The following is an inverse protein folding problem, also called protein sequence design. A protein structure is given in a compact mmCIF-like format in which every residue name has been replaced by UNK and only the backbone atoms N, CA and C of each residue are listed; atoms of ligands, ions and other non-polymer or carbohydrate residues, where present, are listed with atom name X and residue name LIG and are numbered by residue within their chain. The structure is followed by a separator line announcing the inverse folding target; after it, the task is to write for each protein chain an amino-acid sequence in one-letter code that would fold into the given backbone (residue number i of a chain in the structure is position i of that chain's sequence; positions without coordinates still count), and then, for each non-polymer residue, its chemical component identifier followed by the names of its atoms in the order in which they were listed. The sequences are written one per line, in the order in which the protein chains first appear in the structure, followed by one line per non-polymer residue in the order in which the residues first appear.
data_IF_556881924850
#
_entry.id   IF_556881924850
#
_cell.length_a   1.000
_cell.length_b   1.000
_cell.length_c   1.000
_cell.angle_alpha   90.00
_cell.angle_beta   90.00
_cell.angle_gamma   90.00
#
_symmetry.space_group_name_H-M   'P 1'
#
loop_
_entity.id
_entity.type
_entity.pdbx_description
1 polymer ?
#
# COMPACT_ATOMS: atom_id res chain seq x y z
N UNK A 1 12.18 -20.66 -32.24
CA UNK A 1 11.51 -19.19 -32.35
C UNK A 1 11.35 -18.90 -30.79
N UNK A 2 11.58 -18.21 -30.22
CA UNK A 2 11.63 -18.22 -28.81
C UNK A 2 12.38 -16.97 -28.16
N UNK A 3 12.99 -16.07 -28.81
CA UNK A 3 14.23 -15.07 -27.97
C UNK A 3 13.37 -13.66 -28.36
N UNK A 4 12.94 -13.30 -29.22
CA UNK A 4 12.49 -12.17 -29.96
C UNK A 4 11.20 -11.61 -29.31
N UNK A 5 10.75 -11.88 -28.83
CA UNK A 5 9.16 -11.52 -27.52
C UNK A 5 9.82 -11.35 -26.18
N UNK A 6 11.05 -11.72 -26.05
CA UNK A 6 11.01 -11.16 -24.20
C UNK A 6 11.34 -9.71 -24.54
N UNK A 7 12.59 -9.48 -25.85
CA UNK A 7 12.84 -8.19 -25.74
C UNK A 7 12.11 -6.81 -25.99
N UNK A 8 10.58 -7.17 -26.55
CA UNK A 8 10.21 -5.80 -27.17
C UNK A 8 9.01 -5.47 -25.95
N UNK A 9 9.00 -6.41 -24.56
CA UNK A 9 7.66 -6.13 -23.20
C UNK A 9 9.11 -5.53 -22.29
N UNK A 10 10.50 -5.01 -22.60
CA UNK A 10 10.99 -4.30 -21.60
C UNK A 10 11.49 -2.84 -22.35
N UNK A 11 11.42 -2.77 -23.54
CA UNK A 11 11.38 -0.69 -24.29
C UNK A 11 9.97 0.15 -23.64
N UNK A 12 9.38 -1.02 -23.63
CA UNK A 12 8.18 -0.21 -23.17
C UNK A 12 8.01 0.79 -21.61
N UNK A 13 8.92 0.24 -20.95
CA UNK A 13 8.53 0.87 -19.53
C UNK A 13 9.45 1.53 -19.10
N UNK A 14 10.93 2.50 -19.80
CA UNK A 14 11.73 3.39 -19.22
C UNK A 14 10.89 4.70 -19.81
N UNK A 15 10.27 4.92 -19.28
CA UNK A 15 10.00 6.69 -18.78
C UNK A 15 8.83 6.83 -17.52
N UNK A 16 9.68 6.78 -16.29
CA UNK A 16 9.20 7.60 -15.47
C UNK A 16 10.35 7.37 -14.17
N UNK A 17 11.24 8.04 -14.80
CA UNK A 17 12.56 8.96 -13.33
C UNK A 17 11.54 10.61 -13.95
N UNK A 18 10.93 11.08 -13.06
CA UNK A 18 10.45 12.73 -13.07
C UNK A 18 11.89 12.89 -11.88
N UNK A 19 12.55 13.69 -12.66
CA UNK A 19 13.74 14.75 -11.37
C UNK A 19 12.70 15.72 -10.91
N UNK A 20 12.84 16.09 -9.95
CA UNK A 20 12.18 17.32 -9.34
C UNK A 20 13.00 18.39 -10.03
N UNK A 21 12.55 19.07 -10.70
CA UNK A 21 13.46 20.13 -11.82
C UNK A 21 11.98 21.28 -12.66
N UNK A 22 12.17 22.36 -11.43
CA UNK A 22 11.62 23.61 -11.90
C UNK A 22 10.82 24.24 -12.56
N UNK A 23 9.63 24.98 -12.43
CA UNK A 23 8.63 25.33 -12.36
C UNK A 23 9.45 26.88 -13.52
N UNK A 24 9.81 26.49 -14.79
CA UNK A 24 9.86 27.69 -15.79
C UNK A 24 8.83 28.15 -15.98
N UNK A 25 8.59 29.48 -15.85
CA UNK A 25 7.91 30.32 -15.94
C UNK A 25 7.48 30.90 -17.51
N UNK A 26 6.77 30.66 -18.61
CA UNK A 26 6.51 31.16 -19.91
C UNK A 26 8.01 32.16 -20.40
N UNK A 27 8.31 31.81 -21.76
CA UNK A 27 8.57 32.42 -22.75
C UNK A 27 7.66 32.54 -24.14
N UNK A 28 7.27 33.54 -24.40
CA UNK A 28 7.30 33.88 -25.81
C UNK A 28 8.17 32.88 -27.13
N UNK A 29 6.88 32.58 -27.98
CA UNK A 29 7.17 31.13 -28.78
C UNK A 29 8.31 31.49 -29.92
N UNK A 30 8.88 30.33 -30.21
CA UNK A 30 9.20 30.06 -31.56
C UNK A 30 9.03 28.60 -31.63
N UNK A 31 8.22 28.71 -33.02
CA UNK A 31 7.47 26.86 -33.40
C UNK A 31 8.71 26.03 -34.28
N UNK A 32 8.83 24.94 -33.29
CA UNK A 32 8.89 23.74 -33.93
C UNK A 32 7.91 22.83 -33.40
N UNK A 33 6.75 22.27 -34.92
CA UNK A 33 6.23 21.21 -34.95
C UNK A 33 7.19 19.98 -34.72
N UNK A 34 6.55 19.04 -33.34
CA UNK A 34 7.61 18.08 -33.31
C UNK A 34 6.42 16.71 -33.49
N UNK A 35 6.96 15.77 -34.34
CA UNK A 35 6.08 14.71 -34.73
C UNK A 35 5.52 14.00 -33.48
N UNK A 36 5.60 14.30 -31.88
CA UNK A 36 4.79 13.59 -31.11
C UNK A 36 3.13 14.37 -30.55
N UNK A 37 3.00 15.30 -31.14
CA UNK A 37 1.29 15.58 -31.20
C UNK A 37 0.34 14.79 -31.41
N UNK A 38 0.87 14.25 -32.77
CA UNK A 38 0.14 13.48 -33.99
C UNK A 38 -0.30 11.98 -33.04
N UNK A 39 0.11 11.78 -31.87
CA UNK A 39 -0.45 10.37 -31.42
C UNK A 39 -1.18 10.67 -29.87
N UNK A 40 -0.86 12.18 -29.38
CA UNK A 40 -1.41 12.15 -28.11
C UNK A 40 -3.37 13.15 -28.69
N UNK A 41 -3.52 13.33 -30.12
CA UNK A 41 -4.46 13.89 -30.61
C UNK A 41 -5.83 12.75 -31.12
N UNK A 42 -4.72 11.31 -31.64
CA UNK A 42 -5.92 10.51 -31.88
C UNK A 42 -5.90 9.09 -30.42
N UNK A 43 -6.09 9.82 -29.01
CA UNK A 43 -6.30 9.18 -28.24
C UNK A 43 -7.56 10.03 -27.96
N UNK A 44 -7.94 10.93 -27.99
CA UNK A 44 -8.90 11.53 -27.50
C UNK A 44 -10.47 11.45 -28.51
N UNK A 45 -10.28 10.89 -29.48
CA UNK A 45 -11.36 10.25 -30.65
C UNK A 45 -12.12 9.48 -30.46
N UNK A 46 -11.58 8.60 -29.50
CA UNK A 46 -12.23 7.50 -29.10
C UNK A 46 -13.20 7.35 -27.39
N UNK A 47 -13.28 8.27 -27.39
CA UNK A 47 -14.80 8.55 -26.07
C UNK A 47 -15.85 8.67 -26.60
N UNK A 48 -16.51 8.41 -27.37
CA UNK A 48 -18.09 8.18 -27.79
C UNK A 48 -18.68 7.12 -27.00
N UNK A 49 -19.02 7.62 -25.93
CA UNK A 49 -20.83 7.08 -25.22
C UNK A 49 -21.46 5.63 -25.85
N UNK A 50 -20.94 4.48 -24.64
CA UNK A 50 -22.00 3.99 -24.31
C UNK A 50 -21.67 3.51 -23.26
N UNK A 51 -20.95 4.01 -22.01
CA UNK A 51 -21.12 3.74 -20.48
C UNK A 51 -21.99 4.37 -19.86
N UNK A 52 -22.83 3.24 -19.02
CA UNK A 52 -23.72 3.25 -18.35
C UNK A 52 -23.02 3.70 -17.08
N UNK A 53 -23.46 5.15 -16.76
CA UNK A 53 -23.16 6.37 -15.60
C UNK A 53 -22.89 5.90 -14.08
N UNK A 54 -21.63 5.65 -13.76
CA UNK A 54 -20.81 5.10 -13.00
C UNK A 54 -21.70 5.47 -11.78
N UNK A 55 -21.99 4.99 -10.85
CA UNK A 55 -22.58 5.34 -9.96
C UNK A 55 -21.94 6.57 -9.12
N UNK A 56 -22.47 8.15 -9.04
CA UNK A 56 -21.89 9.13 -8.94
C UNK A 56 -21.02 9.20 -7.23
N UNK A 57 -19.70 8.54 -7.36
CA UNK A 57 -18.90 8.86 -5.89
C UNK A 57 -17.99 10.10 -6.48
N UNK A 58 -18.57 11.31 -5.61
CA UNK A 58 -18.06 12.19 -5.72
C UNK A 58 -17.05 12.19 -4.93
N UNK A 59 -15.28 12.34 -5.86
CA UNK A 59 -13.76 12.56 -5.44
C UNK A 59 -14.08 13.02 -4.13
N UNK A 60 -13.29 12.27 -2.73
CA UNK A 60 -12.83 13.05 -1.73
C UNK A 60 -12.76 14.40 -1.90
N UNK A 61 -13.18 15.18 -1.17
CA UNK A 61 -13.04 16.67 -1.63
C UNK A 61 -11.55 17.30 -1.22
N UNK A 62 -11.08 16.41 -0.36
CA UNK A 62 -9.66 16.52 0.24
C UNK A 62 -9.00 16.42 -0.66
N UNK A 63 -8.72 15.01 -1.59
CA UNK A 63 -8.60 15.02 -2.41
C UNK A 63 -7.96 16.01 -3.80
N UNK A 64 -9.12 16.51 -4.13
CA UNK A 64 -8.95 17.53 -4.82
C UNK A 64 -8.34 18.92 -4.69
N UNK A 65 -7.62 18.79 -3.88
CA UNK A 65 -7.37 20.10 -3.26
C UNK A 65 -5.29 19.91 -3.19
N UNK A 66 -5.12 18.59 -3.41
CA UNK A 66 -4.10 18.42 -3.69
C UNK A 66 -2.96 18.34 -5.14
N UNK A 67 -3.78 18.90 -6.46
CA UNK A 67 -3.38 19.01 -7.46
C UNK A 67 -2.43 19.82 -7.78
N UNK A 68 -1.87 20.54 -7.12
CA UNK A 68 -0.42 21.52 -7.48
C UNK A 68 0.36 20.73 -7.04
N UNK A 69 1.66 21.16 -8.52
CA UNK A 69 3.25 20.13 -8.60
C UNK A 69 3.61 20.13 -7.07
N UNK A 70 3.72 20.95 -6.63
CA UNK A 70 4.53 21.08 -5.44
C UNK A 70 3.83 20.18 -4.42
N UNK A 71 2.86 20.04 -4.16
CA UNK A 71 1.93 19.49 -3.06
C UNK A 71 1.33 18.09 -3.27
N UNK A 72 1.62 17.90 -4.57
CA UNK A 72 1.40 16.31 -4.92
C UNK A 72 2.60 15.36 -3.98
N UNK A 73 3.66 15.21 -3.92
CA UNK A 73 4.01 14.84 -3.41
C UNK A 73 3.66 14.41 -1.92
N UNK A 74 3.52 15.62 -1.00
CA UNK A 74 3.21 15.40 0.46
C UNK A 74 1.80 14.58 0.20
N UNK A 75 0.84 15.83 -0.35
CA UNK A 75 -0.24 15.44 -0.54
C UNK A 75 -1.23 13.97 -0.48
N UNK A 76 -0.59 13.23 -0.69
CA UNK A 76 -0.82 11.40 -1.11
C UNK A 76 -0.44 10.82 0.91
N UNK A 77 0.20 12.11 1.04
CA UNK A 77 1.14 11.22 2.74
C UNK A 77 0.20 11.55 3.35
N UNK A 78 -0.23 13.33 3.53
CA UNK A 78 -1.00 13.41 4.31
C UNK A 78 -2.02 13.47 4.58
N UNK A 79 -2.48 12.89 3.48
CA UNK A 79 -4.21 12.32 3.09
C UNK A 79 -4.48 10.61 3.50
N UNK A 80 -3.03 9.99 3.15
CA UNK A 80 -3.08 8.52 4.38
C UNK A 80 -2.99 8.42 5.29
N UNK A 81 -1.64 9.07 5.73
CA UNK A 81 -1.19 9.29 7.23
C UNK A 81 -2.21 9.04 8.74
N UNK A 82 -3.31 9.76 8.49
CA UNK A 82 -4.13 9.36 9.57
C UNK A 82 -5.02 8.16 9.56
N UNK A 83 -4.90 7.53 8.17
CA UNK A 83 -5.46 6.38 8.57
C UNK A 83 -4.75 5.50 8.64
N UNK A 84 -3.15 5.62 8.10
CA UNK A 84 -2.38 4.69 8.55
C UNK A 84 -1.82 4.54 10.36
N UNK A 85 -2.11 5.82 10.64
CA UNK A 85 -1.52 5.89 12.30
C UNK A 85 -2.96 5.45 13.19
N UNK A 86 -4.39 5.45 12.44
CA UNK A 86 -5.16 4.73 13.47
C UNK A 86 -5.31 3.29 13.34
N UNK A 87 -5.08 2.35 11.94
CA UNK A 87 -4.67 1.48 11.83
C UNK A 87 -3.73 1.00 12.35
N UNK A 88 -2.52 1.56 12.70
CA UNK A 88 -1.56 1.20 13.62
C UNK A 88 -1.51 1.10 15.17
N UNK A 89 -2.10 1.74 15.33
CA UNK A 89 -2.74 1.96 16.99
C UNK A 89 -3.85 0.46 17.11
N UNK A 90 -4.84 0.67 16.20
CA UNK A 90 -5.89 -1.04 16.20
C UNK A 90 -4.73 -2.04 16.54
N UNK A 91 -3.80 -1.97 15.30
CA UNK A 91 -2.71 -3.74 15.61
C UNK A 91 -1.83 -3.35 16.58
N UNK A 92 -1.03 -2.27 16.89
CA UNK A 92 -0.53 -2.35 18.68
C UNK A 92 -1.70 -2.34 19.99
N UNK A 93 -2.52 -2.25 19.86
CA UNK A 93 -3.97 -2.65 20.88
C UNK A 93 -3.92 -4.44 20.79
N UNK A 94 -4.46 -4.75 19.65
CA UNK A 94 -4.14 -6.01 19.08
C UNK A 94 -2.74 -6.72 19.61
N UNK A 95 -1.94 -6.21 19.31
CA UNK A 95 -0.53 -6.78 19.71
C UNK A 95 -0.40 -6.98 21.21
N UNK A 96 -0.64 -5.63 21.81
CA UNK A 96 -0.89 -5.31 23.18
C UNK A 96 -1.48 -6.71 24.11
N UNK A 97 -2.64 -6.65 24.05
CA UNK A 97 -3.31 -8.24 23.96
C UNK A 97 -2.95 -9.06 24.31
N UNK A 98 -2.23 -9.68 23.25
CA UNK A 98 -1.41 -11.23 22.85
C UNK A 98 -0.47 -11.55 23.54
N UNK A 99 0.33 -9.93 23.36
CA UNK A 99 1.39 -10.34 24.51
C UNK A 99 1.30 -10.60 26.51
N UNK A 100 0.20 -9.82 26.66
CA UNK A 100 -0.70 -10.53 28.27
C UNK A 100 -1.03 -11.69 27.89
N UNK A 101 -1.74 -11.92 27.21
CA UNK A 101 -2.33 -13.44 27.28
C UNK A 101 -0.74 -14.18 26.96
N UNK A 102 -0.11 -14.43 26.25
CA UNK A 102 1.25 -15.02 26.37
C UNK A 102 1.67 -15.06 27.79
N UNK A 103 1.95 -13.97 28.90
CA UNK A 103 2.31 -14.23 29.90
C UNK A 103 1.12 -14.70 31.02
N UNK A 104 0.12 -14.63 30.63
CA UNK A 104 -0.76 -15.39 31.39
C UNK A 104 -0.31 -17.04 31.18
N UNK A 105 -0.38 -17.33 30.08
CA UNK A 105 -0.03 -18.75 29.72
C UNK A 105 1.45 -19.20 30.02
N UNK A 106 2.24 -18.34 30.04
CA UNK A 106 3.41 -18.59 30.42
C UNK A 106 3.86 -18.74 32.15
N UNK A 107 2.74 -17.86 32.97
CA UNK A 107 2.58 -18.56 34.45
C UNK A 107 1.44 -19.14 34.76
N UNK A 108 1.00 -19.89 33.64
CA UNK A 108 0.14 -21.08 34.40
C UNK A 108 -1.58 -20.57 34.70
N UNK A 109 -1.39 -19.55 34.03
CA UNK A 109 -2.92 -18.73 34.11
C UNK A 109 -4.08 -19.06 33.69
N UNK A 110 -5.45 -19.44 33.81
CA UNK A 110 -6.72 -20.28 32.88
C UNK A 110 -7.12 -18.98 32.34
N UNK A 111 -6.99 -18.75 30.85
CA UNK A 111 -7.82 -17.60 30.19
C UNK A 111 -9.16 -18.04 30.17
N UNK A 112 -10.22 -16.65 30.43
CA UNK A 112 -11.48 -16.78 30.77
C UNK A 112 -12.11 -16.54 29.50
N UNK A 113 -13.13 -16.92 29.14
CA UNK A 113 -13.86 -17.50 27.96
C UNK A 113 -14.07 -15.74 26.76
N UNK A 114 -14.21 -14.82 27.22
CA UNK A 114 -13.65 -13.99 26.64
C UNK A 114 -12.70 -13.45 26.23
N UNK A 115 -11.34 -13.69 26.89
CA UNK A 115 -9.78 -13.77 26.32
C UNK A 115 -9.54 -14.84 24.83
N UNK A 116 -10.34 -15.90 25.25
CA UNK A 116 -10.69 -16.93 24.14
C UNK A 116 -10.84 -16.69 23.57
N UNK A 117 -12.14 -16.08 23.52
CA UNK A 117 -12.80 -15.32 21.93
C UNK A 117 -12.13 -14.60 21.16
N UNK A 118 -11.64 -13.56 21.55
CA UNK A 118 -10.94 -12.54 21.33
C UNK A 118 -10.07 -12.84 20.71
N UNK A 119 -9.21 -13.97 20.90
CA UNK A 119 -7.54 -14.71 20.67
C UNK A 119 -8.43 -15.05 19.46
N UNK A 120 -9.18 -16.29 19.12
CA UNK A 120 -10.11 -16.53 17.82
C UNK A 120 -10.42 -15.56 17.11
N UNK A 121 -11.00 -14.57 17.33
CA UNK A 121 -11.41 -14.00 16.40
C UNK A 121 -10.07 -13.08 15.84
N UNK A 122 -9.28 -12.65 16.70
CA UNK A 122 -8.02 -12.86 16.24
C UNK A 122 -7.27 -13.24 15.24
N UNK A 123 -7.31 -14.48 15.41
CA UNK A 123 -6.63 -15.58 14.66
C UNK A 123 -7.95 -15.50 13.28
N UNK A 124 -8.51 -15.62 13.56
CA UNK A 124 -9.44 -15.49 11.66
C UNK A 124 -9.38 -14.11 11.35
N UNK A 125 -9.02 -13.12 12.19
CA UNK A 125 -8.89 -11.77 11.47
C UNK A 125 -7.22 -11.68 10.45
N UNK A 126 -6.46 -12.70 10.99
CA UNK A 126 -5.32 -12.94 10.33
C UNK A 126 -4.77 -13.67 9.98
N UNK A 127 -6.12 -14.25 9.32
CA UNK A 127 -5.74 -15.75 8.78
C UNK A 127 -4.82 -17.17 9.52
N UNK A 128 -4.85 -17.17 10.60
CA UNK A 128 -4.41 -17.63 10.75
C UNK A 128 -4.96 -19.00 11.39
N UNK A 129 -4.46 -19.92 11.44
CA UNK A 129 -5.32 -21.70 11.82
C UNK A 129 -4.96 -22.45 12.91
N UNK A 130 -5.82 -21.52 14.18
CA UNK A 130 -5.26 -21.87 15.42
C UNK A 130 -6.22 -23.41 15.81
N UNK A 131 -5.56 -23.98 16.26
CA UNK A 131 -5.87 -25.51 16.58
C UNK A 131 -6.40 -25.56 18.46
N UNK A 132 -5.55 -25.02 19.15
CA UNK A 132 -5.40 -24.84 20.06
C UNK A 132 -5.00 -23.71 20.71
N UNK A 133 -5.28 -23.03 22.05
CA UNK A 133 -4.82 -21.80 22.48
C UNK A 133 -3.40 -22.11 23.35
N UNK A 134 -2.57 -22.10 23.13
CA UNK A 134 -0.73 -22.61 24.02
C UNK A 134 -0.01 -21.27 23.43
N UNK A 135 0.84 -20.98 24.06
CA UNK A 135 2.21 -20.31 23.59
C UNK A 135 2.79 -20.40 22.54
N UNK A 136 2.63 -21.27 21.40
CA UNK A 136 3.34 -21.45 20.78
C UNK A 136 2.06 -21.06 19.65
N UNK A 137 0.87 -21.23 20.09
CA UNK A 137 -0.01 -20.72 18.65
C UNK A 137 0.09 -19.03 19.24
N UNK A 138 0.61 -18.99 20.46
CA UNK A 138 -0.06 -17.21 20.51
C UNK A 138 1.18 -16.50 20.00
N UNK A 139 2.50 -17.08 20.27
CA UNK A 139 3.31 -16.59 19.27
C UNK A 139 3.94 -16.73 17.55
N UNK A 140 3.04 -17.43 17.12
CA UNK A 140 2.34 -17.72 15.63
C UNK A 140 1.67 -16.91 15.29
N UNK A 141 0.90 -16.29 16.09
CA UNK A 141 -0.13 -15.08 16.25
C UNK A 141 0.79 -13.95 15.98
N UNK A 142 1.16 -13.85 16.74
CA UNK A 142 1.95 -12.24 17.22
C UNK A 142 2.98 -12.15 16.30
N UNK A 143 3.44 -12.92 15.33
CA UNK A 143 4.65 -12.51 14.17
C UNK A 143 3.46 -12.17 13.20
N UNK A 144 2.11 -12.56 13.35
CA UNK A 144 0.91 -11.74 12.21
C UNK A 144 0.96 -10.26 12.90
N UNK A 145 0.50 -10.30 13.75
CA UNK A 145 -0.16 -9.18 14.69
C UNK A 145 0.90 -8.23 14.63
N UNK A 146 1.49 -7.00 14.26
CA UNK A 146 2.26 -6.44 14.54
C UNK A 146 2.28 -4.89 13.45
N UNK A 147 2.79 -3.99 14.21
CA UNK A 147 2.74 -2.61 13.38
C UNK A 147 3.42 -2.60 11.97
N UNK A 148 3.22 -1.88 11.20
CA UNK A 148 4.21 -1.45 9.98
C UNK A 148 4.49 -0.07 9.89
N UNK A 149 6.09 -0.03 9.12
CA UNK A 149 6.49 1.53 9.22
C UNK A 149 5.40 2.47 8.68
N UNK A 150 4.81 3.73 9.50
CA UNK A 150 4.16 4.31 8.39
C UNK A 150 4.90 4.89 7.12
N UNK A 151 6.24 5.24 7.13
CA UNK A 151 6.66 5.29 6.18
C UNK A 151 7.05 4.52 5.22
N UNK A 152 7.29 3.10 5.51
CA UNK A 152 6.63 1.98 4.46
C UNK A 152 5.59 1.72 3.78
N UNK A 153 4.20 2.57 4.47
CA UNK A 153 2.70 2.50 3.75
C UNK A 153 3.07 3.09 2.64
N UNK A 154 3.26 4.68 3.28
CA UNK A 154 3.22 6.01 2.77
C UNK A 154 4.00 5.53 0.82
N UNK A 155 5.11 5.39 1.56
CA UNK A 155 5.65 4.96 0.28
C UNK A 155 5.47 4.33 -0.78
N UNK A 156 4.97 2.76 -0.60
CA UNK A 156 4.29 2.03 -1.37
C UNK A 156 2.87 2.99 -1.92
N UNK A 157 1.92 3.20 -1.07
CA UNK A 157 0.80 3.82 -1.67
C UNK A 157 0.92 5.30 -2.94
N UNK A 158 2.45 6.17 -2.45
CA UNK A 158 2.96 6.84 -3.79
C UNK A 158 3.23 6.09 -4.65
N UNK A 159 3.93 5.03 -4.88
CA UNK A 159 3.95 3.99 -5.67
C UNK A 159 3.80 3.36 -6.52
N UNK A 160 2.72 2.95 -5.92
CA UNK A 160 1.45 2.10 -7.09
C UNK A 160 0.40 3.17 -7.51
N UNK A 161 0.50 4.32 -7.07
CA UNK A 161 -0.92 5.29 -7.32
C UNK A 161 0.04 6.38 -8.46
N UNK A 162 1.06 6.43 -8.17
CA UNK A 162 1.92 7.77 -9.38
C UNK A 162 1.40 8.75 -8.30
N UNK A 163 1.97 8.78 -7.29
CA UNK A 163 1.85 9.84 -6.31
C UNK A 163 0.05 10.36 -6.36
N UNK A 164 -0.65 9.10 -6.17
CA UNK A 164 -2.32 9.20 -5.99
C UNK A 164 -3.17 9.83 -7.46
N UNK A 165 -2.16 10.08 -8.84
CA UNK A 165 -2.56 9.78 -9.95
C UNK A 165 -3.93 9.07 -10.22
N UNK A 166 -3.25 7.60 -10.02
CA UNK A 166 -4.35 6.82 -10.86
C UNK A 166 -5.82 7.02 -10.40
N UNK A 167 -6.36 6.13 -11.83
CA UNK A 167 -7.85 6.19 -11.33
C UNK A 167 -8.31 5.31 -10.42
N UNK A 168 -7.54 4.22 -10.14
CA UNK A 168 -8.02 3.26 -9.23
C UNK A 168 -8.21 4.07 -7.38
N UNK A 169 -7.05 4.83 -7.54
CA UNK A 169 -6.94 6.16 -5.98
C UNK A 169 -8.13 6.56 -6.01
N UNK A 170 -8.31 7.22 -7.35
CA UNK A 170 -9.03 8.65 -7.14
C UNK A 170 -10.88 7.93 -7.21
N UNK A 171 -11.18 7.36 -7.71
CA UNK A 171 -12.78 6.46 -8.19
C UNK A 171 -12.72 5.45 -7.22
N UNK A 172 -11.48 4.33 -7.31
CA UNK A 172 -11.71 3.17 -6.29
C UNK A 172 -11.15 3.38 -4.59
N UNK A 173 -10.47 4.49 -4.15
CA UNK A 173 -9.44 4.26 -2.72
C UNK A 173 -9.08 3.64 -2.52
N UNK A 174 -8.51 2.64 -4.03
CA UNK A 174 -6.99 1.87 -3.81
C UNK A 174 -5.96 2.14 -3.92
N UNK A 175 -5.31 2.78 -2.95
CA UNK A 175 -3.89 3.25 -2.99
C UNK A 175 -2.66 2.15 -3.26
N UNK A 176 -3.29 0.56 -3.07
CA UNK A 176 -2.33 -0.52 -3.06
C UNK A 176 -2.43 -1.39 -3.77
N UNK A 177 -3.39 -0.88 -5.55
CA UNK A 177 -3.45 -2.03 -6.36
C UNK A 177 -3.85 -3.40 -5.62
N UNK A 178 -4.67 -3.38 -4.87
CA UNK A 178 -5.30 -4.60 -4.24
C UNK A 178 -6.42 -4.94 -5.28
N UNK A 179 -6.59 -6.25 -5.60
CA UNK A 179 -7.69 -7.25 -6.43
C UNK A 179 -8.55 -7.39 -5.51
N UNK A 180 -9.71 -7.91 -6.69
CA UNK A 180 -10.45 -8.95 -5.91
C UNK A 180 -11.53 -9.79 -6.86
N UNK A 181 -11.91 -10.77 -6.38
CA UNK A 181 -12.09 -11.98 -7.13
C UNK A 181 -13.62 -12.16 -7.28
N UNK A 182 -14.19 -11.35 -7.34
CA UNK A 182 -16.11 -11.53 -7.65
C UNK A 182 -16.10 -10.29 -7.98
N UNK A 183 -17.35 -11.01 -9.44
CA UNK A 183 -17.63 -9.86 -10.29
C UNK A 183 -18.21 -8.97 -9.63
N UNK A 184 -18.14 -7.41 -10.22
CA UNK A 184 -18.73 -6.29 -9.83
C UNK A 184 -17.97 -5.63 -8.19
N UNK A 185 -16.81 -6.54 -7.73
CA UNK A 185 -16.16 -5.98 -6.32
C UNK A 185 -15.71 -4.86 -6.70
N UNK A 186 -15.49 -4.40 -7.92
CA UNK A 186 -13.88 -2.96 -8.25
C UNK A 186 -14.40 -2.75 -9.84
N UNK A 187 -13.29 -2.13 -9.96
CA UNK A 187 -13.14 -1.58 -11.11
C UNK A 187 -11.96 -2.32 -12.38
N UNK A 188 -12.91 -2.83 -13.27
CA UNK A 188 -11.91 -3.32 -14.18
C UNK A 188 -10.90 -2.95 -15.08
N UNK A 189 -9.52 -3.51 -15.55
CA UNK A 189 -8.70 -2.52 -15.75
C UNK A 189 -9.16 -2.83 -17.12
N UNK A 190 -8.47 -1.53 -18.05
CA UNK A 190 -8.14 -1.46 -19.02
C UNK A 190 -7.59 -2.12 -20.09
N UNK A 191 -6.43 -2.74 -19.36
CA UNK A 191 -5.89 -3.93 -19.61
C UNK A 191 -5.89 -5.40 -19.39
N UNK A 192 -6.88 -5.53 -18.77
CA UNK A 192 -6.83 -6.97 -18.37
C UNK A 192 -7.24 -7.83 -19.50
N UNK A 193 -6.78 -8.97 -19.73
CA UNK A 193 -5.97 -9.70 -20.33
C UNK A 193 -7.59 -10.72 -20.78
N UNK A 194 -7.95 -11.10 -22.01
CA UNK A 194 -8.99 -11.83 -21.85
C UNK A 194 -9.20 -13.10 -21.21
N UNK A 195 -9.97 -13.74 -20.41
CA UNK A 195 -10.40 -14.23 -19.93
C UNK A 195 -10.13 -14.72 -18.19
N UNK A 196 -9.58 -13.20 -17.74
CA UNK A 196 -9.19 -13.20 -16.92
C UNK A 196 -10.48 -12.50 -15.60
N UNK A 197 -10.56 -12.63 -14.93
CA UNK A 197 -12.10 -12.81 -13.80
C UNK A 197 -11.37 -11.72 -12.96
N UNK A 198 -10.34 -10.61 -12.32
CA UNK A 198 -9.99 -9.97 -11.72
C UNK A 198 -10.62 -8.56 -11.66
N UNK A 199 -10.59 -8.00 -10.92
CA UNK A 199 -11.01 -6.45 -10.69
C UNK A 199 -10.28 -5.87 -9.91
N UNK A 200 -9.95 -4.75 -9.97
CA UNK A 200 -9.03 -3.38 -8.73
C UNK A 200 -10.25 -3.31 -8.16
N UNK A 201 -9.88 -3.84 -6.56
CA UNK A 201 -11.20 -3.69 -5.24
C UNK A 201 -11.46 -1.78 -5.44
N UNK A 202 -12.71 -1.74 -4.82
CA UNK A 202 -13.09 -0.21 -4.47
C UNK A 202 -13.59 -0.31 -3.08
N UNK A 203 -12.99 0.14 -2.61
CA UNK A 203 -13.28 0.35 -0.62
C UNK A 203 -14.10 1.66 -0.98
N UNK A 204 -14.69 1.46 0.35
CA UNK A 204 -15.34 2.46 1.29
C UNK A 204 -15.04 3.97 1.90
N UNK A 205 -13.87 3.68 2.18
CA UNK A 205 -12.94 4.43 2.73
C UNK A 205 -11.64 4.76 2.34
N UNK A 206 -10.80 5.80 3.03
CA UNK A 206 -9.14 5.21 3.04
C UNK A 206 -8.74 4.59 4.05
N UNK A 207 -9.65 4.79 5.28
CA UNK A 207 -9.67 3.39 6.26
C UNK A 207 -9.37 1.93 6.04
N UNK A 208 -10.70 1.85 5.33
CA UNK A 208 -10.78 0.29 4.61
C UNK A 208 -9.78 -0.09 3.70
N UNK A 209 -9.22 0.41 3.08
CA UNK A 209 -8.19 0.80 1.91
C UNK A 209 -7.02 0.59 2.87
N UNK A 210 -6.21 1.15 3.56
CA UNK A 210 -5.07 1.15 4.29
C UNK A 210 -5.28 -0.21 5.21
N UNK A 211 -6.57 -0.34 5.80
CA UNK A 211 -6.36 -1.67 6.96
C UNK A 211 -6.45 -2.97 6.36
N UNK A 212 -7.09 -2.92 5.30
CA UNK A 212 -7.55 -4.16 4.16
C UNK A 212 -5.61 -4.21 3.41
N UNK A 213 -4.37 -3.35 2.97
CA UNK A 213 -3.65 -3.64 2.50
C UNK A 213 -2.51 -3.74 3.94
N UNK A 214 -2.71 -3.29 5.00
CA UNK A 214 -1.95 -3.96 6.36
C UNK A 214 -2.25 -5.11 7.08
N UNK A 215 -3.67 -5.69 6.80
CA UNK A 215 -4.10 -6.75 7.33
C UNK A 215 -3.72 -8.17 5.91
N UNK A 216 -3.48 -7.87 4.58
CA UNK A 216 -2.68 -8.41 3.66
C UNK A 216 -1.10 -8.83 3.94
N UNK A 217 -0.57 -7.42 4.13
CA UNK A 217 0.63 -7.93 4.92
C UNK A 217 0.84 -8.60 5.63
N UNK A 218 0.22 -8.73 7.14
CA UNK A 218 0.14 -9.09 8.15
C UNK A 218 -0.40 -10.99 7.98
N UNK A 219 -1.31 -11.18 6.96
CA UNK A 219 -1.89 -12.39 7.28
C UNK A 219 -1.39 -13.41 5.91
N UNK A 220 -0.88 -12.50 4.88
CA UNK A 220 -1.21 -13.16 3.04
C UNK A 220 0.38 -14.22 3.35
N UNK A 221 0.50 -15.38 2.85
CA UNK A 221 1.58 -16.38 2.79
C UNK A 221 2.83 -15.49 1.98
N UNK A 222 2.18 -15.16 1.09
CA UNK A 222 3.70 -14.22 0.08
C UNK A 222 4.35 -13.48 1.34
N UNK A 223 3.56 -12.71 2.17
CA UNK A 223 4.65 -11.76 2.88
C UNK A 223 5.57 -12.71 4.14
N UNK A 224 5.71 -13.76 4.06
CA UNK A 224 6.34 -14.55 5.31
C UNK A 224 7.39 -14.36 5.72
N UNK A 225 8.56 -13.54 4.47
CA UNK A 225 9.96 -13.31 4.34
C UNK A 225 9.68 -11.89 5.58
N UNK A 226 8.47 -10.67 4.81
CA UNK A 226 7.74 -9.51 5.84
C UNK A 226 8.13 -9.65 7.06
N UNK A 227 7.20 -10.83 7.36
CA UNK A 227 6.77 -10.82 9.05
C UNK A 227 8.09 -11.73 10.07
N UNK A 228 8.79 -12.35 8.82
CA UNK A 228 9.84 -13.22 9.54
C UNK A 228 11.00 -11.83 10.29
N UNK A 229 11.85 -10.69 8.83
CA UNK A 229 12.20 -9.69 9.52
C UNK A 229 11.72 -9.17 10.22
N UNK A 230 10.74 -8.98 10.36
CA UNK A 230 10.16 -7.91 11.07
C UNK A 230 10.22 -8.73 12.53
N UNK A 231 10.14 -10.19 12.89
CA UNK A 231 10.08 -10.75 14.40
C UNK A 231 11.45 -11.00 14.27
N UNK A 232 12.28 -10.76 13.57
CA UNK A 232 14.16 -11.10 13.87
C UNK A 232 14.45 -9.33 14.46
N UNK A 233 13.66 -8.23 13.76
CA UNK A 233 13.89 -6.86 14.67
C UNK A 233 13.93 -7.10 15.94
N UNK A 234 12.12 -7.92 16.29
CA UNK A 234 11.64 -7.45 17.37
C UNK A 234 12.36 -8.52 18.23
N UNK A 235 13.15 -9.26 18.05
CA UNK A 235 13.90 -10.33 19.17
C UNK A 235 15.27 -9.81 19.48
N UNK A 236 15.42 -9.19 18.35
CA UNK A 236 16.72 -7.88 19.28
C UNK A 236 16.74 -7.01 19.75
N UNK A 237 15.59 -6.43 19.94
CA UNK A 237 15.18 -5.44 20.31
C UNK A 237 15.26 -3.51 19.39
N UNK A 238 15.45 -4.13 18.40
CA UNK A 238 15.67 -2.81 17.12
C UNK A 238 14.54 -2.27 16.91
N UNK A 239 14.33 -1.53 16.48
CA UNK A 239 13.24 -0.46 15.96
C UNK A 239 13.21 -1.02 14.63
N UNK A 240 11.40 -0.93 14.46
CA UNK A 240 10.92 -1.34 13.18
C UNK A 240 10.71 -0.47 12.17
N UNK A 241 12.14 -0.32 11.26
CA UNK A 241 12.27 0.68 10.31
C UNK A 241 11.85 0.23 8.60
N UNK A 242 11.50 1.12 7.90
CA UNK A 242 11.08 0.70 6.46
C UNK A 242 11.81 0.08 5.75
N UNK A 243 13.46 0.56 5.72
CA UNK A 243 14.55 0.46 4.60
C UNK A 243 14.34 -1.13 5.14
N UNK A 244 14.84 -1.85 6.66
CA UNK A 244 14.91 -2.74 6.40
C UNK A 244 13.69 -3.96 6.02
N UNK A 245 12.45 -3.67 6.06
CA UNK A 245 11.04 -3.75 6.40
C UNK A 245 10.51 -4.36 4.22
N UNK A 246 11.35 -3.52 3.71
CA UNK A 246 10.81 -3.61 1.94
C UNK A 246 11.65 -4.73 1.28
N UNK A 247 12.56 -5.12 2.31
CA UNK A 247 13.25 -6.19 1.55
C UNK A 247 12.24 -7.86 1.43
N UNK A 248 11.32 -7.77 2.72
CA UNK A 248 10.48 -8.55 2.63
C UNK A 248 8.77 -8.52 1.88
N UNK A 249 9.11 -7.33 0.82
CA UNK A 249 8.25 -7.42 -0.20
C UNK A 249 8.39 -7.95 -1.45
N UNK A 250 9.62 -8.46 -1.67
CA UNK A 250 10.10 -9.01 -2.86
C UNK A 250 9.39 -9.98 -3.97
N UNK A 251 8.08 -10.19 -3.25
CA UNK A 251 6.90 -11.17 -3.79
C UNK A 251 5.65 -9.87 -4.14
N UNK A 252 5.56 -8.85 -4.30
CA UNK A 252 4.64 -7.70 -4.04
C UNK A 252 4.45 -7.72 -5.31
N UNK A 253 5.91 -7.34 -5.94
CA UNK A 253 5.96 -6.75 -7.52
C UNK A 253 6.78 -8.12 -8.50
N UNK A 254 6.66 -8.11 -9.95
CA UNK A 254 7.34 -9.32 -10.55
C UNK A 254 8.25 -8.66 -10.79
N UNK A 255 8.65 -7.45 -10.77
CA UNK A 255 10.07 -6.87 -10.33
C UNK A 255 11.06 -6.96 -9.75
N UNK A 256 10.55 -7.82 -8.60
CA UNK A 256 11.20 -8.29 -7.46
C UNK A 256 12.50 -7.25 -6.88
N UNK A 257 13.95 -7.38 -7.10
CA UNK A 257 14.78 -6.62 -6.22
C UNK A 257 14.68 -5.04 -7.34
N UNK A 258 14.19 -4.98 -8.25
CA UNK A 258 14.31 -3.67 -8.82
C UNK A 258 13.02 -2.69 -8.51
N UNK A 259 11.77 -3.60 -7.54
CA UNK A 259 10.92 -2.87 -7.00
C UNK A 259 11.52 -2.81 -5.49
N UNK A 260 11.85 -3.32 -4.87
CA UNK A 260 12.46 -3.08 -3.22
C UNK A 260 14.32 -1.55 -3.68
N UNK A 261 14.63 -1.84 -4.51
CA UNK A 261 15.19 -0.48 -5.31
C UNK A 261 14.61 0.59 -5.07
N UNK A 262 13.71 0.80 -6.13
CA UNK A 262 12.77 1.94 -6.38
C UNK A 262 12.25 2.40 -4.90
N UNK A 263 11.72 1.65 -3.74
CA UNK A 263 11.04 1.91 -2.53
C UNK A 263 12.31 2.29 -1.76
N UNK A 264 13.15 2.01 -1.59
CA UNK A 264 14.73 2.43 -1.11
C UNK A 264 14.75 3.98 -1.23
N UNK A 265 15.29 4.02 -2.90
CA UNK A 265 15.07 5.25 -3.27
C UNK A 265 14.17 6.43 -3.07
N UNK A 266 12.93 5.89 -3.09
CA UNK A 266 11.95 6.62 -2.32
C UNK A 266 11.53 7.50 -1.01
N UNK A 267 12.21 6.19 -0.12
CA UNK A 267 12.19 6.30 0.96
C UNK A 267 13.03 7.57 1.55
N UNK A 268 14.66 7.23 1.14
CA UNK A 268 15.72 8.67 1.40
C UNK A 268 15.28 9.61 0.28
N UNK A 269 14.88 10.02 -0.91
CA UNK A 269 14.55 11.29 -1.09
C UNK A 269 13.33 11.58 -0.40
N UNK A 270 12.52 11.07 -0.10
CA UNK A 270 10.78 11.48 0.89
C UNK A 270 11.14 11.40 2.36
N UNK A 271 12.23 11.23 2.98
CA UNK A 271 12.67 11.86 4.28
C UNK A 271 12.23 12.74 5.18
N UNK A 272 12.12 14.02 5.10
CA UNK A 272 11.98 15.08 5.23
C UNK A 272 10.35 15.08 5.48
N UNK A 273 9.62 14.32 4.28
CA UNK A 273 8.21 14.27 4.67
C UNK A 273 7.63 13.09 5.04
N UNK A 274 8.16 11.90 5.74
CA UNK A 274 7.70 11.00 5.99
C UNK A 274 7.99 10.64 7.69
N UNK A 275 8.90 12.39 8.24
CA UNK A 275 9.09 12.10 9.45
C UNK A 275 7.76 12.63 10.27
N UNK A 276 7.67 12.15 11.40
CA UNK A 276 5.80 12.59 11.66
C UNK A 276 6.93 14.09 12.76
N UNK A 277 6.20 14.79 12.11
CA UNK A 277 6.65 16.47 12.88
C UNK A 277 5.48 16.25 13.51
N UNK A 278 4.39 15.72 14.22
CA UNK A 278 3.54 15.73 15.33
C UNK A 278 4.18 15.04 16.95
N UNK A 279 5.44 14.67 16.42
CA UNK A 279 6.00 13.57 17.78
C UNK A 279 6.89 14.68 18.67
N UNK A 280 7.31 15.72 17.72
CA UNK A 280 8.40 16.76 18.59
C UNK A 280 7.24 17.63 19.74
N UNK A 281 6.32 17.92 19.58
CA UNK A 281 5.59 19.06 20.36
C UNK A 281 5.16 18.51 21.33
N UNK A 282 5.52 17.43 21.95
CA UNK A 282 4.95 16.24 23.29
C UNK A 282 6.20 16.05 24.19
N UNK A 283 7.94 16.54 23.59
CA UNK A 283 8.72 16.48 24.88
C UNK A 283 9.07 17.70 25.28
N UNK A 284 8.10 18.77 25.86
CA UNK A 284 8.42 20.15 26.50
C UNK A 284 8.07 19.75 27.66
#
# INVERSE_FOLDING_TARGET
MGNRQKERLIENRKTWLIYPGTCFGDPVGIGTESVFDTQLENRRADFSATDKEPIGRQLDPRFQQYQCCQRQETGVFDFLRPAVQKQNRIIAEERKFLEQVQKHLQNQHQLNDAEQYRIQRLAEKYQYAMRAIDSDSINKLLRRVDVIPESMVLIQAANETGWGSSRFAREGLNFFGQWCFKKGCGLVPQSRSEGMAHEVAVFKSVDDSVASYMRNLNSNAAYSLFRSIRADLRSQQEPLIAEKLVYGLVNYSERQEAYIDELLDMLRHNEEYLVDNHVEKTAV
#
